data_IF_406535386751
#
_entry.id   IF_406535386751
#
_cell.length_a   1.000
_cell.length_b   1.000
_cell.length_c   1.000
_cell.angle_alpha   90.00
_cell.angle_beta   90.00
_cell.angle_gamma   90.00
#
_symmetry.space_group_name_H-M   'P 1'
#
loop_
_entity.id
_entity.type
_entity.pdbx_description
1 polymer ?
#
# COMPACT_ATOMS: atom_id res chain seq x y z
N UNK A 1 -27.60 -1.07 -16.78
CA UNK A 1 -27.14 0.81 -15.87
C UNK A 1 -25.72 0.27 -15.59
N UNK A 2 -24.87 1.42 -15.89
CA UNK A 2 -23.31 0.63 -15.89
C UNK A 2 -23.52 1.97 -14.09
N UNK A 3 -23.40 1.71 -12.98
CA UNK A 3 -22.63 2.28 -11.85
C UNK A 3 -21.60 3.20 -12.51
N UNK A 4 -21.77 4.69 -12.09
CA UNK A 4 -20.81 5.61 -12.44
C UNK A 4 -19.52 5.27 -11.75
N UNK A 5 -18.37 5.69 -12.26
CA UNK A 5 -17.24 5.38 -11.21
C UNK A 5 -17.04 6.67 -10.71
N UNK A 6 -16.95 5.97 -8.75
CA UNK A 6 -16.29 7.02 -7.67
C UNK A 6 -15.00 7.71 -8.11
N UNK A 7 -14.85 8.49 -7.96
CA UNK A 7 -13.50 9.56 -7.91
C UNK A 7 -13.07 8.93 -6.77
N UNK A 8 -11.73 9.35 -7.05
CA UNK A 8 -10.83 8.82 -6.14
C UNK A 8 -10.73 9.59 -4.86
N UNK A 9 -11.41 11.07 -4.64
CA UNK A 9 -11.93 11.55 -3.53
C UNK A 9 -13.25 10.55 -2.70
N UNK A 10 -14.16 10.28 -3.47
CA UNK A 10 -15.39 9.83 -2.99
C UNK A 10 -14.69 8.32 -2.43
N UNK A 11 -13.61 7.74 -3.20
CA UNK A 11 -13.46 6.37 -2.15
C UNK A 11 -12.72 6.40 -1.19
N UNK A 12 -12.33 7.36 -0.84
CA UNK A 12 -11.17 7.69 0.41
C UNK A 12 -12.67 8.51 1.64
N UNK A 13 -13.14 9.32 1.02
CA UNK A 13 -14.15 10.30 2.11
C UNK A 13 -15.66 9.28 2.57
N UNK A 14 -15.32 8.44 2.90
CA UNK A 14 -16.45 7.75 3.43
C UNK A 14 -16.87 7.66 4.70
N UNK A 15 -16.52 8.92 5.15
CA UNK A 15 -17.25 9.69 6.78
C UNK A 15 -16.79 10.58 7.38
N UNK A 16 -16.19 11.52 6.06
CA UNK A 16 -15.70 12.85 6.31
C UNK A 16 -14.28 13.15 6.70
N UNK A 17 -13.50 14.20 6.48
CA UNK A 17 -12.03 14.54 7.00
C UNK A 17 -11.96 14.90 7.86
N UNK A 18 -11.62 14.44 8.91
CA UNK A 18 -11.13 14.76 10.49
C UNK A 18 -9.87 15.85 10.48
N UNK A 19 -9.22 16.87 10.93
CA UNK A 19 -8.44 17.66 10.83
C UNK A 19 -7.13 17.06 10.92
N UNK A 20 -7.40 15.69 11.81
CA UNK A 20 -6.27 15.24 12.39
C UNK A 20 -5.20 14.45 10.85
N UNK A 21 -4.35 14.86 11.27
CA UNK A 21 -2.73 15.32 9.90
C UNK A 21 -2.25 13.45 10.95
N UNK A 22 -1.33 12.59 9.85
CA UNK A 22 -0.65 11.60 10.44
C UNK A 22 -0.12 10.83 9.22
N UNK A 23 1.74 10.56 9.24
CA UNK A 23 1.95 9.64 8.21
C UNK A 23 1.96 8.36 8.73
N UNK A 24 1.74 8.03 7.45
CA UNK A 24 1.17 6.65 7.03
C UNK A 24 2.50 6.06 5.74
N UNK A 25 2.24 4.29 6.08
CA UNK A 25 2.78 3.62 4.99
C UNK A 25 2.19 2.84 4.30
N UNK A 26 2.52 2.58 3.28
CA UNK A 26 1.42 1.36 2.60
C UNK A 26 2.92 0.32 1.65
N UNK A 27 2.59 -0.75 1.72
CA UNK A 27 3.13 -1.85 0.94
C UNK A 27 2.76 -2.50 -0.03
N UNK A 28 3.54 -2.10 -1.12
CA UNK A 28 2.86 -3.30 -2.27
C UNK A 28 3.82 -4.13 -2.20
N UNK A 29 3.50 -5.39 -1.64
CA UNK A 29 3.96 -6.54 -2.21
C UNK A 29 3.93 -7.10 -3.04
N UNK A 30 4.58 -7.58 -3.88
CA UNK A 30 5.41 -8.22 -5.19
C UNK A 30 5.65 -9.54 -4.90
N UNK A 31 4.53 -10.54 -5.37
CA UNK A 31 5.40 -12.01 -5.89
C UNK A 31 5.17 -12.43 -7.34
N UNK A 32 5.95 -13.30 -7.97
CA UNK A 32 5.18 -13.76 -9.52
C UNK A 32 4.53 -12.59 -10.10
N UNK A 33 5.03 -11.35 -10.39
CA UNK A 33 4.63 -10.33 -11.09
C UNK A 33 3.56 -9.74 -10.84
N UNK A 34 2.70 -9.82 -9.92
CA UNK A 34 1.11 -9.50 -9.30
C UNK A 34 1.96 -9.02 -7.66
N UNK A 35 0.74 -7.88 -7.36
CA UNK A 35 0.79 -6.92 -6.28
C UNK A 35 -0.16 -7.55 -5.34
N UNK A 36 -0.26 -7.43 -3.81
CA UNK A 36 -0.97 -7.91 -3.02
C UNK A 36 -1.98 -6.68 -2.16
N UNK A 37 -3.04 -7.26 -2.64
CA UNK A 37 -4.67 -6.16 -2.48
C UNK A 37 -5.11 -7.03 -1.34
N UNK A 38 -5.39 -6.26 0.02
CA UNK A 38 -6.13 -6.98 0.79
C UNK A 38 -8.00 -5.84 0.97
N UNK A 39 -8.80 -6.62 1.19
CA UNK A 39 -10.23 -5.88 1.33
C UNK A 39 -10.18 -5.52 2.91
N UNK A 40 -9.89 -4.13 2.90
CA UNK A 40 -9.91 -3.72 4.62
C UNK A 40 -11.11 -3.35 5.20
N UNK A 41 -10.70 -4.33 6.35
CA UNK A 41 -12.10 -4.27 6.78
C UNK A 41 -12.37 -2.93 7.39
N UNK A 42 -12.36 -2.00 7.58
CA UNK A 42 -12.81 -0.47 8.55
C UNK A 42 -13.32 -0.07 6.86
N UNK A 43 -12.67 0.28 6.11
CA UNK A 43 -12.82 0.97 4.62
C UNK A 43 -13.96 0.52 3.56
N UNK A 44 -13.53 -0.59 3.66
CA UNK A 44 -14.46 -1.78 2.87
C UNK A 44 -13.89 -1.62 1.14
N UNK A 45 -12.17 -1.28 1.03
CA UNK A 45 -12.01 -1.13 0.15
C UNK A 45 -10.49 -2.14 0.01
N UNK A 46 -10.39 -2.35 -1.64
CA UNK A 46 -9.45 -2.80 -1.90
C UNK A 46 -8.04 -2.12 -1.51
N UNK A 47 -6.80 -2.33 -0.62
CA UNK A 47 -5.55 -1.60 -0.40
C UNK A 47 -4.72 -2.54 -0.41
N UNK A 48 -3.46 -1.55 -0.43
CA UNK A 48 -2.44 -2.63 -0.09
C UNK A 48 -2.34 -2.72 1.49
N UNK A 49 -1.33 -3.65 2.06
CA UNK A 49 -1.43 -3.52 3.45
C UNK A 49 -0.83 -2.26 3.99
N UNK A 50 -0.66 -1.88 5.23
CA UNK A 50 0.22 -0.68 5.44
C UNK A 50 -0.49 -0.34 7.09
N UNK A 51 0.04 0.74 7.28
CA UNK A 51 -0.97 1.60 8.75
C UNK A 51 0.17 3.28 8.70
N UNK A 52 -0.38 3.32 10.35
CA UNK A 52 0.48 4.75 10.43
C UNK A 52 1.91 4.66 11.07
N UNK A 53 2.55 5.33 10.58
CA UNK A 53 4.35 5.62 11.49
C UNK A 53 4.28 5.73 12.90
N UNK A 54 4.91 4.78 13.58
CA UNK A 54 4.83 4.97 15.13
C UNK A 54 6.00 5.63 15.43
N UNK A 55 5.40 6.31 16.63
CA UNK A 55 7.11 7.65 17.07
C UNK A 55 8.29 6.72 17.19
N UNK A 56 9.17 7.43 16.28
CA UNK A 56 10.30 6.67 16.91
C UNK A 56 11.24 6.10 15.62
N UNK A 57 9.93 5.92 14.75
CA UNK A 57 10.03 5.10 13.37
C UNK A 57 10.48 5.35 11.83
N UNK A 58 11.34 5.55 11.27
CA UNK A 58 11.34 5.90 9.60
C UNK A 58 10.25 5.07 9.08
N UNK A 59 10.10 5.64 8.12
CA UNK A 59 8.90 5.02 7.20
C UNK A 59 9.66 3.66 6.46
N UNK A 60 10.44 3.70 6.29
CA UNK A 60 11.07 2.26 6.47
C UNK A 60 11.23 1.06 7.55
N UNK A 61 10.82 1.45 8.41
CA UNK A 61 11.44 0.55 9.52
C UNK A 61 9.61 0.79 9.84
N UNK A 62 8.85 1.63 9.60
CA UNK A 62 7.31 1.22 9.77
C UNK A 62 6.94 0.20 8.56
N UNK A 63 7.19 0.40 7.24
CA UNK A 63 6.48 -0.71 5.92
C UNK A 63 7.17 -2.39 6.65
N UNK A 64 8.31 -2.36 7.05
CA UNK A 64 8.98 -3.37 7.67
C UNK A 64 7.71 -4.33 8.41
N UNK A 65 7.68 -3.45 9.33
CA UNK A 65 6.52 -3.79 10.67
C UNK A 65 5.49 -4.33 10.16
N UNK A 66 4.68 -3.16 9.34
CA UNK A 66 3.54 -3.38 8.66
C UNK A 66 3.16 -4.85 7.78
N UNK A 67 4.12 -4.48 7.09
CA UNK A 67 4.52 -5.78 6.29
C UNK A 67 3.99 -7.40 7.28
N UNK A 68 5.12 -7.22 8.08
CA UNK A 68 5.53 -8.74 8.67
C UNK A 68 4.37 -8.80 9.67
N UNK A 69 3.55 -8.06 10.41
CA UNK A 69 2.42 -7.75 11.29
C UNK A 69 1.15 -8.23 10.01
N UNK A 70 0.58 -7.48 9.22
CA UNK A 70 -0.06 -7.99 8.14
C UNK A 70 -0.19 -9.25 7.98
N UNK A 71 1.13 -9.47 6.96
CA UNK A 71 1.28 -10.88 6.21
C UNK A 71 2.02 -11.85 6.54
N UNK A 72 2.73 -11.71 7.73
CA UNK A 72 3.58 -12.62 8.54
C UNK A 72 5.22 -12.67 7.08
N UNK A 73 4.85 -11.78 6.45
CA UNK A 73 6.38 -11.84 5.35
C UNK A 73 7.45 -11.07 5.63
N UNK A 74 8.55 -11.26 5.60
CA UNK A 74 9.68 -10.64 5.24
C UNK A 74 9.54 -9.94 4.05
N UNK A 75 10.14 -8.75 3.41
CA UNK A 75 10.31 -8.58 1.99
C UNK A 75 11.87 -7.80 2.08
N UNK A 76 12.35 -8.35 0.87
CA UNK A 76 13.69 -7.38 0.31
C UNK A 76 12.37 -5.92 -0.74
N UNK A 77 13.23 -4.83 -0.61
CA UNK A 77 13.25 -3.89 -0.94
C UNK A 77 14.10 -3.36 -1.56
N UNK A 78 13.73 -2.44 -3.07
CA UNK A 78 15.11 -2.53 -3.64
C UNK A 78 15.82 -1.42 -3.78
N UNK A 79 16.70 -1.20 -3.75
CA UNK A 79 17.52 -0.05 -3.33
C UNK A 79 18.05 0.76 -5.19
N UNK A 80 18.50 2.16 -4.56
CA UNK A 80 18.70 2.69 -6.14
C UNK A 80 17.66 3.72 -6.56
N UNK A 81 16.16 3.67 -5.72
CA UNK A 81 15.49 4.91 -6.52
C UNK A 81 15.37 5.43 -5.99
N UNK A 82 15.32 6.60 -7.04
CA UNK A 82 15.06 8.04 -6.40
C UNK A 82 16.51 8.82 -6.30
N UNK A 83 16.89 9.94 -5.87
CA UNK A 83 17.62 10.85 -5.03
C UNK A 83 18.32 9.65 -4.30
N UNK A 84 19.51 10.28 -4.01
CA UNK A 84 21.08 9.31 -2.63
C UNK A 84 20.08 9.67 -1.53
N UNK A 85 19.88 9.02 -0.61
CA UNK A 85 18.78 8.75 0.58
C UNK A 85 17.62 8.75 0.60
N UNK A 86 17.16 8.25 -0.39
CA UNK A 86 15.51 7.51 -0.79
C UNK A 86 15.77 6.17 -0.11
N UNK A 87 14.96 6.40 0.94
CA UNK A 87 14.68 4.55 1.68
C UNK A 87 14.42 3.52 0.27
N UNK A 88 15.03 2.58 0.52
CA UNK A 88 15.00 0.80 -0.54
C UNK A 88 13.58 0.73 -0.89
N UNK A 89 13.35 0.39 -1.60
CA UNK A 89 11.20 0.43 -1.68
C UNK A 89 10.37 1.70 -2.09
N UNK A 90 11.01 2.98 -2.01
CA UNK A 90 10.12 4.20 -1.24
C UNK A 90 10.08 4.25 -3.04
N UNK A 91 8.48 4.30 -3.64
CA UNK A 91 8.24 4.48 -4.89
C UNK A 91 7.46 6.04 -5.20
N UNK A 92 6.65 6.27 -3.85
CA UNK A 92 5.99 7.91 -3.93
C UNK A 92 5.62 8.03 -2.83
N UNK A 93 5.23 9.19 -2.49
CA UNK A 93 4.37 9.56 -1.84
C UNK A 93 3.19 10.30 -2.17
N UNK A 94 2.28 10.26 -1.38
CA UNK A 94 0.52 10.63 -1.76
C UNK A 94 -0.16 11.16 -0.29
N UNK A 95 -1.27 11.96 -0.47
CA UNK A 95 -2.09 12.55 0.67
C UNK A 95 -3.33 11.98 -0.02
N UNK A 96 -3.66 11.25 0.97
CA UNK A 96 -5.19 11.20 1.05
C UNK A 96 -6.13 11.07 2.30
N UNK A 97 -7.25 11.51 2.19
CA UNK A 97 -8.32 11.64 3.29
C UNK A 97 -8.61 10.11 4.03
N UNK A 98 -8.50 9.54 4.90
CA UNK A 98 -8.26 8.36 5.89
C UNK A 98 -9.78 8.05 6.56
N UNK A 99 -11.01 8.57 6.41
CA UNK A 99 -11.94 8.99 6.88
C UNK A 99 -11.83 9.29 8.49
N UNK A 100 -11.83 8.52 9.59
CA UNK A 100 -12.26 9.17 10.92
C UNK A 100 -10.46 9.01 11.51
N UNK A 101 -9.71 8.95 10.40
CA UNK A 101 -8.26 9.17 10.97
C UNK A 101 -6.85 10.53 10.15
N UNK A 102 -8.86 10.99 9.44
CA UNK A 102 -8.26 12.50 9.26
C UNK A 102 -7.58 12.18 7.55
N UNK A 103 -6.21 12.92 7.39
CA UNK A 103 -5.59 13.16 6.66
C UNK A 103 -4.12 11.90 6.78
N UNK A 104 -4.10 11.41 5.66
CA UNK A 104 -3.01 10.78 5.68
C UNK A 104 -1.69 10.90 4.96
N UNK A 105 -0.43 11.11 5.27
CA UNK A 105 0.43 11.68 4.81
C UNK A 105 1.43 10.44 4.15
N UNK A 106 1.16 9.86 3.11
CA UNK A 106 1.24 8.27 2.93
C UNK A 106 2.90 8.34 2.22
N UNK A 107 3.51 7.24 2.56
CA UNK A 107 4.82 6.85 1.99
C UNK A 107 4.35 5.65 1.47
N UNK A 108 4.99 5.43 -0.10
CA UNK A 108 4.19 4.41 -0.60
C UNK A 108 5.84 3.01 -1.34
N UNK A 109 5.80 1.97 -0.47
CA UNK A 109 6.64 1.28 -1.32
C UNK A 109 6.52 -0.03 -1.68
N UNK A 110 7.68 -0.55 -2.88
CA UNK A 110 7.24 -1.77 -3.15
C UNK A 110 8.69 -2.72 -2.12
N UNK A 111 7.92 -4.39 -2.14
CA UNK A 111 8.76 -5.20 -1.40
C UNK A 111 8.53 -6.16 -1.86
N UNK A 112 9.64 -7.13 -2.10
CA UNK A 112 9.56 -8.24 -2.91
C UNK A 112 9.34 -9.11 -2.07
N UNK A 113 8.14 -10.72 -1.60
CA UNK A 113 8.18 -11.15 -0.96
C UNK A 113 8.05 -12.78 -1.40
N UNK A 114 9.23 -13.23 -0.35
CA UNK A 114 9.57 -15.39 -0.93
C UNK A 114 8.22 -15.93 -1.08
N UNK A 115 6.86 -15.79 -1.10
CA UNK A 115 5.47 -16.31 -0.98
C UNK A 115 4.20 -16.03 -1.14
N UNK A 116 3.51 -16.58 -1.19
CA UNK A 116 2.01 -15.96 -1.64
C UNK A 116 1.14 -16.28 0.32
N UNK A 117 1.63 -17.55 1.02
CA UNK A 117 1.55 -17.84 2.11
C UNK A 117 1.56 -16.55 3.05
N UNK A 118 0.06 -16.23 3.49
CA UNK A 118 -0.28 -15.23 4.32
C UNK A 118 -0.73 -15.74 5.71
N UNK A 119 0.25 -15.01 7.21
CA UNK A 119 -0.64 -15.10 8.38
C UNK A 119 -1.89 -14.09 8.46
N UNK A 120 -2.83 -15.32 8.98
CA UNK A 120 -4.48 -14.80 9.63
C UNK A 120 -3.96 -12.93 10.41
N UNK A 121 -4.93 -12.25 9.62
CA UNK A 121 -4.97 -11.00 10.13
C UNK A 121 -5.93 -10.15 10.30
N UNK A 122 -6.46 -9.90 11.31
CA UNK A 122 -7.89 -9.11 11.62
C UNK A 122 -8.24 -7.53 10.85
N UNK A 123 -7.17 -7.39 10.50
CA UNK A 123 -7.76 -6.08 9.96
C UNK A 123 -8.17 -6.18 8.42
N UNK A 124 -8.21 -7.18 7.60
CA UNK A 124 -8.67 -7.32 6.37
C UNK A 124 -10.05 -8.79 6.45
N UNK A 125 -10.63 -8.57 5.35
CA UNK A 125 -11.66 -10.07 5.28
C UNK A 125 -11.26 -10.71 3.84
N UNK A 126 -10.55 -10.32 3.19
CA UNK A 126 -10.00 -10.67 2.06
C UNK A 126 -8.42 -10.42 1.48
N UNK A 127 -7.74 -11.40 0.36
CA UNK A 127 -7.04 -10.93 0.25
C UNK A 127 -6.70 -11.34 -1.75
N UNK A 128 -6.15 -10.71 -2.33
CA UNK A 128 -5.94 -10.93 -3.75
C UNK A 128 -4.59 -10.54 -4.06
N UNK A 129 -3.97 -10.55 -5.41
CA UNK A 129 -2.71 -10.90 -6.02
C UNK A 129 -3.34 -10.80 -7.48
N UNK A 130 -3.17 -9.18 -7.70
CA UNK A 130 -3.42 -8.44 -8.78
C UNK A 130 -1.77 -7.82 -10.09
N UNK A 131 -2.65 -7.60 -10.79
CA UNK A 131 -1.74 -7.32 -12.49
C UNK A 131 -1.93 -5.91 -12.60
N UNK A 132 -1.61 -5.65 -13.79
CA UNK A 132 -2.07 -3.86 -14.41
C UNK A 132 -2.83 -4.08 -15.43
N UNK A 133 -3.98 -3.84 -16.03
CA UNK A 133 -4.62 -2.86 -14.74
C UNK A 133 -5.65 -3.95 -13.59
N UNK A 134 -5.48 -3.07 -12.72
CA UNK A 134 -6.49 -3.86 -11.52
C UNK A 134 -7.74 -3.99 -11.85
N UNK A 135 -8.39 -5.37 -11.01
CA UNK A 135 -9.53 -6.04 -11.99
C UNK A 135 -10.54 -5.23 -10.92
N UNK A 136 -10.55 -5.08 -9.78
CA UNK A 136 -11.15 -4.76 -8.57
C UNK A 136 -11.47 -3.41 -8.36
N UNK A 137 -12.57 -2.66 -7.78
CA UNK A 137 -12.40 -1.41 -7.46
C UNK A 137 -11.99 -1.23 -6.09
N UNK A 138 -10.97 -0.38 -6.65
CA UNK A 138 -10.07 0.55 -5.85
C UNK A 138 -9.47 2.05 -5.98
N UNK A 139 -8.89 2.82 -4.95
CA UNK A 139 -8.96 4.24 -4.93
C UNK A 139 -7.97 3.92 -6.32
N UNK A 140 -7.70 5.25 -7.18
CA UNK A 140 -7.19 5.86 -8.27
C UNK A 140 -5.56 5.69 -7.82
N UNK A 141 -5.19 6.15 -7.02
CA UNK A 141 -4.03 6.46 -6.26
C UNK A 141 -2.89 4.79 -6.25
N UNK A 142 -4.18 3.81 -5.71
CA UNK A 142 -3.78 2.75 -5.42
C UNK A 142 -3.36 1.79 -6.75
N UNK A 143 -4.12 2.25 -7.64
CA UNK A 143 -4.24 1.77 -9.07
C UNK A 143 -2.78 2.54 -9.91
N UNK A 144 -2.43 3.50 -9.93
CA UNK A 144 -1.36 4.25 -10.00
C UNK A 144 0.17 3.62 -9.34
N UNK A 145 -0.07 3.84 -8.17
CA UNK A 145 1.38 2.79 -7.62
C UNK A 145 1.44 1.48 -7.59
N UNK A 146 0.58 0.62 -8.07
CA UNK A 146 0.51 -0.51 -8.84
C UNK A 146 1.48 -0.74 -9.65
N UNK A 147 0.86 0.08 -10.43
CA UNK A 147 1.77 0.55 -12.11
C UNK A 147 3.39 0.98 -11.51
N UNK A 148 3.63 1.77 -10.56
CA UNK A 148 5.09 1.93 -10.77
C UNK A 148 5.64 0.86 -9.76
N UNK A 149 4.96 0.17 -9.07
CA UNK A 149 5.40 -0.76 -7.90
C UNK A 149 5.79 -1.66 -9.24
N UNK A 150 5.04 -2.40 -10.13
CA UNK A 150 5.35 -3.24 -11.23
C UNK A 150 6.50 -3.16 -12.09
N UNK A 151 6.54 -1.58 -12.40
CA UNK A 151 7.96 -1.22 -13.06
C UNK A 151 8.82 -1.42 -12.51
N UNK A 152 8.99 -1.50 -11.52
CA UNK A 152 10.48 -1.33 -10.33
C UNK A 152 11.33 -2.47 -10.97
N UNK A 153 12.44 -2.77 -11.19
CA UNK A 153 13.06 -4.17 -11.01
C UNK A 153 13.57 -4.72 -10.44
N UNK A 154 13.21 -6.06 -10.52
CA UNK A 154 13.85 -6.86 -9.22
C UNK A 154 15.04 -6.66 -8.79
N UNK A 155 15.10 -6.93 -7.56
CA UNK A 155 16.69 -6.93 -7.36
C UNK A 155 17.73 -7.79 -7.84
N UNK A 156 17.36 -8.73 -8.48
CA UNK A 156 18.56 -10.00 -9.14
C UNK A 156 18.51 -9.22 -10.34
N UNK A 157 18.18 -8.58 -11.02
CA UNK A 157 18.35 -7.81 -12.40
C UNK A 157 19.12 -7.00 -12.66
N UNK A 158 20.40 -6.86 -11.44
CA UNK A 158 21.32 -5.82 -11.74
C UNK A 158 22.52 -6.44 -13.05
#
# INVERSE_FOLDING_TARGET
MTKARKSHHELWNAGGVDNRRAFSVAVFARNAGQILLVRHKRLDLWLPVGGEIEAGETPLEAARRELREETGLEGVFPVGLGVDGTPPGMIGYEEHPAGSKGLHMNFAFVADVPSRELTACDEYTAVRWVGDPVPVECPLNVRQLVRLALAVSHPSDG
#
